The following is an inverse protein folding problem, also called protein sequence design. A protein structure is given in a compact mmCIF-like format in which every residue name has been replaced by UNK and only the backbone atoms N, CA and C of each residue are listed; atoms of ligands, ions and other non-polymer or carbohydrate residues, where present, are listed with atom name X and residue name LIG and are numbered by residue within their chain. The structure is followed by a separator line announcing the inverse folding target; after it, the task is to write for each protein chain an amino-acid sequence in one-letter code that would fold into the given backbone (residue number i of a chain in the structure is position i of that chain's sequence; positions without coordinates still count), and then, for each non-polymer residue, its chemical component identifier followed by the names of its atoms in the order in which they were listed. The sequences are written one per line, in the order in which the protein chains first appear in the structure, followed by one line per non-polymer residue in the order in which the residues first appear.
data_IF_056739834764
#
_entry.id   IF_056739834764
#
_cell.length_a   1.000
_cell.length_b   1.000
_cell.length_c   1.000
_cell.angle_alpha   90.00
_cell.angle_beta   90.00
_cell.angle_gamma   90.00
#
_symmetry.space_group_name_H-M   'P 1'
#
loop_
_entity.id
_entity.type
_entity.pdbx_description
1 polymer ?
#
# COMPACT_ATOMS: atom_id res chain seq x y z
N UNK A 1 14.67 8.98 -19.62
CA UNK A 1 14.39 9.30 -17.88
C UNK A 1 13.92 10.38 -18.30
N UNK A 2 13.94 11.57 -18.91
CA UNK A 2 13.25 12.80 -19.22
C UNK A 2 12.03 13.39 -19.17
N UNK A 3 11.25 12.62 -18.86
CA UNK A 3 9.65 12.71 -19.16
C UNK A 3 8.97 12.45 -17.73
N UNK A 4 10.13 12.24 -16.34
CA UNK A 4 9.11 12.10 -15.41
C UNK A 4 9.19 13.06 -14.43
N UNK A 5 8.00 14.16 -13.86
CA UNK A 5 8.44 14.66 -12.58
C UNK A 5 7.14 14.33 -11.87
N UNK A 6 8.13 14.69 -10.53
CA UNK A 6 7.91 14.25 -9.14
C UNK A 6 7.30 15.15 -7.86
N UNK A 7 6.35 14.99 -7.29
CA UNK A 7 6.15 16.49 -6.68
C UNK A 7 5.54 15.80 -5.28
N UNK A 8 5.43 16.62 -4.22
CA UNK A 8 4.80 16.18 -3.00
C UNK A 8 4.10 17.09 -2.60
N UNK A 9 2.47 17.26 -2.09
CA UNK A 9 1.80 18.00 -1.92
C UNK A 9 0.80 17.40 -0.29
N UNK A 10 1.23 18.61 0.45
CA UNK A 10 0.70 18.40 2.01
C UNK A 10 -0.76 18.38 1.81
N UNK A 11 -1.44 17.20 2.59
CA UNK A 11 -2.78 16.47 2.92
C UNK A 11 -3.62 17.79 3.00
N UNK A 12 -3.67 18.98 3.54
CA UNK A 12 -4.26 19.91 3.72
C UNK A 12 -4.19 21.23 2.33
N UNK A 13 -3.57 20.66 1.47
CA UNK A 13 -3.15 21.44 0.35
C UNK A 13 -4.01 20.55 -0.79
N UNK A 14 -4.49 19.19 -0.44
CA UNK A 14 -4.96 18.65 -1.81
C UNK A 14 -5.97 19.02 -2.30
N UNK A 15 -6.30 19.43 -3.34
CA UNK A 15 -7.18 19.92 -3.57
C UNK A 15 -7.92 18.87 -4.47
N UNK A 16 -9.58 19.09 -5.40
CA UNK A 16 -10.18 18.40 -6.01
C UNK A 16 -9.76 18.06 -7.50
N UNK A 17 -8.88 18.45 -7.92
CA UNK A 17 -8.35 18.25 -9.21
C UNK A 17 -7.44 17.14 -9.12
N UNK A 18 -6.80 17.21 -7.86
CA UNK A 18 -5.50 16.22 -7.31
C UNK A 18 -6.42 14.59 -7.26
N UNK A 19 -7.57 15.25 -6.17
CA UNK A 19 -8.48 13.82 -5.96
C UNK A 19 -9.31 13.39 -7.09
N UNK A 20 -9.39 13.72 -8.14
CA UNK A 20 -10.21 13.30 -9.27
C UNK A 20 -9.29 13.01 -9.98
N UNK A 21 -7.89 13.03 -10.09
CA UNK A 21 -6.67 12.74 -10.67
C UNK A 21 -6.39 11.15 -10.41
N UNK A 22 -6.30 11.11 -8.83
CA UNK A 22 -6.23 9.74 -8.55
C UNK A 22 -7.02 8.82 -8.26
N UNK A 23 -8.50 9.15 -8.33
CA UNK A 23 -9.44 8.22 -8.54
C UNK A 23 -9.93 7.81 -9.52
N UNK A 24 -8.95 8.68 -10.97
CA UNK A 24 -9.15 8.48 -12.60
C UNK A 24 -8.25 7.35 -12.62
N UNK A 25 -6.71 7.72 -12.35
CA UNK A 25 -5.55 6.84 -12.35
C UNK A 25 -5.78 5.30 -11.55
N UNK A 26 -6.64 5.32 -10.31
CA UNK A 26 -6.67 4.39 -9.57
C UNK A 26 -8.21 3.17 -9.97
N UNK A 27 -8.92 4.11 -10.56
CA UNK A 27 -9.98 2.72 -11.39
C UNK A 27 -9.73 2.62 -12.48
N UNK A 28 -8.74 3.45 -13.74
CA UNK A 28 -8.27 3.02 -14.53
C UNK A 28 -6.87 1.64 -14.10
N UNK A 29 -6.54 1.76 -13.29
CA UNK A 29 -4.85 1.05 -13.35
C UNK A 29 -4.98 0.54 -12.20
N UNK A 30 -5.62 0.06 -10.43
CA UNK A 30 -5.29 -0.63 -9.81
C UNK A 30 -5.75 -1.72 -9.55
N UNK A 31 -6.73 -2.40 -10.13
CA UNK A 31 -7.23 -3.64 -10.17
C UNK A 31 -8.56 -4.46 -11.02
N UNK A 32 -9.21 -5.51 -10.96
CA UNK A 32 -10.29 -5.98 -11.03
C UNK A 32 -10.89 -6.86 -10.12
N UNK A 33 -12.14 -6.61 -9.94
CA UNK A 33 -12.75 -7.72 -9.23
C UNK A 33 -12.64 -9.19 -9.75
N UNK A 34 -12.36 -9.97 -8.58
CA UNK A 34 -12.26 -11.58 -8.30
C UNK A 34 -14.10 -12.67 -8.93
N UNK A 35 -13.97 -13.47 -9.05
CA UNK A 35 -15.47 -13.49 -9.64
C UNK A 35 -16.02 -14.09 -7.66
N UNK A 36 -15.37 -13.96 -6.66
CA UNK A 36 -15.93 -14.12 -5.38
C UNK A 36 -16.43 -12.56 -4.46
N UNK A 37 -16.01 -12.07 -5.78
CA UNK A 37 -16.18 -10.29 -5.45
C UNK A 37 -17.95 -10.46 -4.97
N UNK A 38 -19.00 -11.06 -5.82
CA UNK A 38 -20.40 -11.50 -6.13
C UNK A 38 -20.78 -12.06 -4.70
N UNK A 39 -19.99 -12.71 -4.40
CA UNK A 39 -20.60 -13.87 -3.51
C UNK A 39 -20.69 -12.80 -2.27
N UNK A 40 -19.94 -11.44 -2.02
CA UNK A 40 -20.33 -10.70 -0.79
C UNK A 40 -20.74 -8.93 -1.22
N UNK A 41 -20.81 -8.86 -2.66
CA UNK A 41 -21.65 -8.00 -3.00
C UNK A 41 -21.98 -8.07 -4.54
N UNK A 42 -23.47 -8.46 -4.67
CA UNK A 42 -23.98 -8.81 -6.15
C UNK A 42 -23.88 -7.92 -7.11
N UNK A 43 -23.92 -6.17 -6.36
CA UNK A 43 -23.38 -5.21 -7.74
C UNK A 43 -22.05 -5.05 -8.37
N UNK A 44 -20.77 -6.03 -7.49
CA UNK A 44 -19.86 -6.13 -8.30
C UNK A 44 -19.49 -7.09 -9.36
N UNK A 45 -19.11 -7.08 -10.21
CA UNK A 45 -19.03 -7.33 -11.58
C UNK A 45 -17.82 -8.25 -11.37
N UNK A 46 -17.39 -9.54 -11.95
CA UNK A 46 -16.00 -9.86 -12.03
C UNK A 46 -15.05 -9.27 -13.35
N UNK A 47 -13.84 -9.52 -13.19
CA UNK A 47 -13.50 -8.81 -14.28
C UNK A 47 -13.47 -7.54 -14.24
N UNK A 48 -14.32 -6.52 -14.32
CA UNK A 48 -14.76 -5.18 -13.73
C UNK A 48 -13.70 -4.46 -13.09
N UNK A 49 -13.33 -3.24 -13.45
CA UNK A 49 -12.50 -2.67 -12.66
C UNK A 49 -12.96 -2.14 -11.32
N UNK A 50 -11.85 -1.57 -10.21
CA UNK A 50 -12.27 -1.76 -8.88
C UNK A 50 -12.07 -0.24 -9.08
N UNK A 51 -13.23 0.75 -9.01
CA UNK A 51 -13.60 1.71 -8.77
C UNK A 51 -13.79 2.74 -7.80
N UNK A 52 -13.21 3.80 -6.74
CA UNK A 52 -13.47 4.22 -5.66
C UNK A 52 -14.33 5.70 -6.37
N UNK A 53 -15.36 6.37 -5.66
CA UNK A 53 -15.87 8.04 -5.71
C UNK A 53 -14.68 8.23 -5.07
N UNK A 54 -14.91 10.03 -5.80
CA UNK A 54 -13.97 10.96 -5.02
C UNK A 54 -13.90 11.00 -3.67
N UNK A 55 -15.28 11.07 -2.95
CA UNK A 55 -15.91 11.50 -2.06
C UNK A 55 -14.94 10.08 -0.94
N UNK A 56 -15.17 8.65 -1.43
CA UNK A 56 -14.50 7.66 -0.67
C UNK A 56 -13.12 7.67 -0.90
N UNK A 57 -12.07 8.45 -2.09
CA UNK A 57 -10.89 8.54 -1.72
C UNK A 57 -10.64 9.63 -0.66
N UNK A 58 -11.26 10.83 -0.75
CA UNK A 58 -10.86 11.51 0.24
C UNK A 58 -11.23 10.71 1.95
N UNK A 59 -12.93 9.82 2.30
CA UNK A 59 -12.25 9.38 3.05
C UNK A 59 -11.65 8.27 3.35
N UNK A 60 -11.10 7.47 2.72
CA UNK A 60 -9.92 6.67 3.01
C UNK A 60 -8.77 7.05 2.84
N UNK A 61 -8.24 8.18 1.95
CA UNK A 61 -6.80 8.28 2.26
C UNK A 61 -6.26 9.59 2.81
N UNK A 62 -7.51 10.73 2.70
CA UNK A 62 -7.53 12.20 3.61
C UNK A 62 -8.13 12.15 4.65
N UNK A 63 -8.22 11.09 5.20
CA UNK A 63 -9.33 11.54 6.70
C UNK A 63 -8.88 12.29 7.71
N UNK A 64 -7.68 12.45 7.70
CA UNK A 64 -6.67 13.53 8.34
C UNK A 64 -5.47 14.38 7.46
N UNK A 65 -6.28 15.12 6.70
CA UNK A 65 -5.27 15.78 6.07
C UNK A 65 -4.04 16.21 6.79
N UNK A 66 -4.23 16.51 7.83
CA UNK A 66 -2.78 17.46 8.65
C UNK A 66 -1.87 16.30 8.37
N UNK A 67 -1.95 15.25 9.00
CA UNK A 67 -0.79 14.27 8.82
C UNK A 67 -0.59 13.56 7.70
N UNK A 68 -1.34 14.02 6.76
CA UNK A 68 -1.34 13.01 5.11
C UNK A 68 -0.21 14.19 4.48
N UNK A 69 0.42 13.06 3.49
CA UNK A 69 1.16 13.46 2.31
C UNK A 69 0.70 13.02 1.23
N UNK A 70 0.94 13.40 0.28
CA UNK A 70 0.37 13.01 -1.49
C UNK A 70 1.98 13.01 -2.15
N UNK A 71 1.86 12.14 -2.52
CA UNK A 71 3.29 12.18 -3.66
C UNK A 71 2.60 11.58 -5.20
N UNK A 72 3.06 12.57 -6.14
CA UNK A 72 2.56 12.59 -7.61
C UNK A 72 3.89 12.19 -8.25
N UNK A 73 3.56 11.47 -9.28
CA UNK A 73 4.58 11.08 -10.54
C UNK A 73 3.49 11.59 -11.91
N UNK A 74 4.05 12.42 -12.66
CA UNK A 74 3.54 12.93 -14.03
C UNK A 74 4.28 13.28 -15.08
N UNK A 75 4.02 13.25 -16.33
CA UNK A 75 4.35 13.29 -17.47
C UNK A 75 4.76 14.81 -17.63
N UNK A 76 5.57 15.21 -18.45
CA UNK A 76 5.34 16.43 -18.71
C UNK A 76 4.21 16.97 -19.90
N UNK A 77 3.68 16.39 -20.16
CA UNK A 77 2.36 16.97 -19.99
C UNK A 77 0.88 17.25 -19.31
N UNK A 78 1.48 16.89 -18.36
CA UNK A 78 0.75 16.72 -17.06
C UNK A 78 -0.21 15.76 -16.46
N UNK A 79 0.00 14.40 -17.55
CA UNK A 79 -0.65 13.49 -17.26
C UNK A 79 -0.56 12.70 -15.61
N UNK A 80 -0.86 12.44 -15.27
CA UNK A 80 -0.45 11.48 -13.84
C UNK A 80 -0.14 9.76 -14.48
N UNK A 81 0.94 9.65 -13.74
CA UNK A 81 1.07 7.98 -14.12
C UNK A 81 1.77 7.70 -12.87
N UNK A 82 1.60 8.14 -11.91
CA UNK A 82 2.03 7.28 -10.52
C UNK A 82 1.22 8.64 -9.06
N UNK A 83 0.37 7.94 -7.82
CA UNK A 83 0.34 8.53 -6.69
C UNK A 83 0.50 7.72 -5.40
N UNK A 84 0.90 8.03 -4.11
CA UNK A 84 1.13 7.48 -3.13
C UNK A 84 0.88 8.79 -2.36
N UNK A 85 -0.52 8.20 -1.44
CA UNK A 85 -0.75 8.78 -0.33
C UNK A 85 -0.71 8.06 0.97
N UNK A 86 0.25 8.99 2.04
CA UNK A 86 0.89 8.38 3.24
C UNK A 86 0.16 9.24 4.25
N UNK A 87 -0.37 8.32 5.13
CA UNK A 87 -1.29 9.17 6.88
C UNK A 87 -0.22 8.53 8.06
N UNK A 88 0.05 9.38 8.39
CA UNK A 88 1.35 9.22 9.81
C UNK A 88 0.71 9.99 11.20
N UNK A 89 1.19 8.94 11.85
CA UNK A 89 0.87 9.35 13.44
C UNK A 89 1.79 8.64 14.00
N UNK A 90 2.37 9.36 15.64
CA UNK A 90 2.97 9.13 16.95
C UNK A 90 3.06 7.21 16.85
N UNK A 91 4.29 6.51 16.92
CA UNK A 91 3.83 5.58 17.91
C UNK A 91 4.90 5.19 18.41
N UNK A 92 5.27 4.70 19.69
CA UNK A 92 6.78 4.50 20.57
C UNK A 92 7.17 5.88 20.62
N UNK A 93 8.34 5.88 20.04
CA UNK A 93 9.52 6.67 20.52
C UNK A 93 9.47 7.65 18.89
N UNK A 94 8.57 7.12 17.99
CA UNK A 94 8.90 8.16 16.58
C UNK A 94 7.56 8.09 15.66
N UNK A 95 7.58 8.48 14.59
CA UNK A 95 6.48 8.89 13.35
C UNK A 95 6.49 7.75 12.42
N UNK A 96 4.98 6.72 12.64
CA UNK A 96 5.07 5.74 11.35
C UNK A 96 4.26 5.95 10.21
N UNK A 97 5.29 5.74 9.41
CA UNK A 97 4.34 6.61 8.05
C UNK A 97 3.55 5.52 6.94
N UNK A 98 1.96 5.80 7.14
CA UNK A 98 1.39 4.45 6.55
C UNK A 98 1.27 4.96 5.40
N UNK A 99 1.29 4.21 3.97
CA UNK A 99 0.91 4.52 2.61
C UNK A 99 -0.45 3.30 2.80
N UNK A 100 -1.45 4.61 2.35
CA UNK A 100 -3.27 3.98 2.27
C UNK A 100 -3.56 3.71 0.91
N UNK A 101 -2.81 4.60 -0.02
CA UNK A 101 -2.98 4.05 -1.64
C UNK A 101 -1.47 4.24 -2.54
N UNK A 102 -1.42 3.46 -3.24
CA UNK A 102 -0.21 3.40 -3.75
C UNK A 102 -0.95 2.90 -5.28
N UNK A 103 -0.43 3.84 -6.30
CA UNK A 103 -1.06 3.31 -7.61
C UNK A 103 0.05 3.92 -8.85
N UNK A 104 0.43 2.89 -9.72
CA UNK A 104 1.53 2.76 -10.99
C UNK A 104 0.27 2.93 -12.03
N UNK A 105 0.37 3.45 -13.31
CA UNK A 105 0.21 3.32 -14.93
C UNK A 105 0.19 2.34 -14.95
N UNK A 106 -0.47 1.27 -15.45
CA UNK A 106 0.05 -0.08 -16.02
C UNK A 106 1.48 -0.15 -17.04
N UNK A 107 1.59 0.50 -18.03
CA UNK A 107 1.84 0.76 -19.04
C UNK A 107 3.70 1.26 -18.30
N UNK A 108 3.72 1.68 -17.02
CA UNK A 108 4.52 2.64 -16.74
C UNK A 108 5.38 2.25 -15.08
N UNK A 109 4.36 0.57 -15.06
CA UNK A 109 5.60 -0.06 -13.83
C UNK A 109 6.73 -0.79 -14.53
N UNK A 110 7.03 -0.93 -13.40
CA UNK A 110 8.73 -1.71 -13.45
C UNK A 110 9.76 -0.52 -14.07
N UNK A 111 9.63 0.33 -13.21
CA UNK A 111 10.36 2.07 -14.02
C UNK A 111 10.73 2.36 -12.42
N UNK A 112 10.43 1.82 -11.49
CA UNK A 112 10.96 2.50 -9.96
C UNK A 112 10.51 3.81 -9.40
N UNK A 113 8.95 3.85 -10.32
CA UNK A 113 8.30 5.39 -9.83
C UNK A 113 7.31 5.04 -8.21
N UNK A 114 6.95 3.66 -8.29
CA UNK A 114 6.62 3.54 -7.16
C UNK A 114 7.67 3.53 -5.98
N UNK A 115 8.98 3.21 -5.80
CA UNK A 115 9.90 3.36 -4.86
C UNK A 115 10.09 4.80 -4.96
N UNK A 116 10.06 5.58 -5.99
CA UNK A 116 10.72 7.20 -6.08
C UNK A 116 9.29 7.65 -4.83
N UNK A 117 7.82 7.33 -5.22
CA UNK A 117 7.46 8.13 -4.68
C UNK A 117 7.20 7.68 -3.25
N UNK A 118 7.33 6.30 -3.13
CA UNK A 118 7.89 6.09 -1.45
C UNK A 118 9.13 6.80 -0.76
N UNK A 119 9.99 7.19 -1.50
CA UNK A 119 11.14 8.01 -1.26
C UNK A 119 11.16 9.25 -0.80
N UNK A 120 9.99 9.66 -1.75
CA UNK A 120 9.51 10.87 -1.77
C UNK A 120 8.99 11.29 0.29
N UNK A 121 8.00 10.36 0.02
CA UNK A 121 7.26 10.29 1.37
C UNK A 121 8.39 10.21 2.33
N UNK A 122 9.16 9.63 2.27
CA UNK A 122 10.26 9.40 3.65
C UNK A 122 11.48 10.61 3.59
N UNK A 123 11.31 12.02 2.69
CA UNK A 123 11.90 13.40 3.10
C UNK A 123 11.31 13.93 4.25
N UNK A 124 12.17 13.46 5.41
CA UNK A 124 11.90 14.10 6.53
C UNK A 124 12.32 13.59 7.62
N UNK A 125 12.14 13.84 9.20
CA UNK A 125 12.87 13.62 10.46
C UNK A 125 11.63 12.85 11.19
N UNK A 126 12.20 11.66 11.92
CA UNK A 126 11.52 11.18 13.10
C UNK A 126 10.88 9.57 13.16
N UNK A 127 10.83 9.69 11.21
CA UNK A 127 10.24 8.16 11.21
C UNK A 127 10.84 7.11 11.91
N UNK A 128 10.32 6.55 12.29
CA UNK A 128 10.94 5.19 12.52
C UNK A 128 10.22 3.52 11.85
N UNK A 129 9.33 4.16 11.48
CA UNK A 129 8.93 2.93 10.17
C UNK A 129 7.46 3.53 9.30
N UNK A 130 7.55 2.84 7.92
CA UNK A 130 6.74 2.61 7.04
C UNK A 130 6.04 1.36 7.26
N UNK A 131 4.83 1.85 6.53
CA UNK A 131 3.96 0.09 6.46
C UNK A 131 3.00 0.41 5.41
N UNK A 132 2.44 -0.74 4.95
CA UNK A 132 1.35 -0.82 3.94
C UNK A 132 0.59 -2.01 4.21
N UNK A 133 -0.60 -2.67 3.35
CA UNK A 133 -1.32 -3.71 3.36
C UNK A 133 -1.75 -3.57 1.73
N UNK A 134 -1.24 -4.35 1.13
CA UNK A 134 -1.66 -4.45 -0.73
C UNK A 134 -1.27 -6.07 -1.04
N UNK A 135 -2.72 -6.41 -1.74
CA UNK A 135 -2.74 -7.85 -2.42
C UNK A 135 -1.60 -8.01 -3.93
N UNK A 136 -0.59 -6.93 -3.75
CA UNK A 136 0.28 -6.85 -4.98
C UNK A 136 1.93 -6.40 -4.58
N UNK A 137 2.72 -8.18 -4.64
CA UNK A 137 3.97 -7.99 -4.41
C UNK A 137 4.65 -6.90 -4.52
N UNK A 138 4.49 -6.64 -5.61
CA UNK A 138 5.21 -5.21 -6.24
C UNK A 138 5.31 -3.90 -5.20
N UNK A 139 4.26 -3.92 -4.49
CA UNK A 139 3.71 -3.10 -3.58
C UNK A 139 4.85 -2.88 -2.62
N UNK A 140 4.74 -4.15 -1.83
CA UNK A 140 5.17 -4.20 -0.64
C UNK A 140 7.27 -4.55 -1.22
N UNK A 141 7.63 -5.34 -1.87
CA UNK A 141 8.71 -4.74 -2.54
C UNK A 141 9.39 -3.03 -3.28
N UNK A 142 8.33 -2.55 -3.65
CA UNK A 142 8.87 -0.89 -3.18
C UNK A 142 9.13 -0.46 -1.71
N UNK A 143 8.14 -1.03 -1.00
CA UNK A 143 8.31 -0.43 0.27
C UNK A 143 9.38 -0.87 0.71
N UNK A 144 9.72 -2.34 0.92
CA UNK A 144 11.22 -2.96 1.31
C UNK A 144 12.58 -2.06 0.82
N UNK A 145 12.66 -1.57 -0.24
CA UNK A 145 13.46 -1.10 -0.59
C UNK A 145 13.60 0.27 0.00
N UNK A 146 12.97 1.11 0.89
CA UNK A 146 12.87 2.59 1.25
C UNK A 146 13.31 2.01 2.60
N UNK A 147 13.59 0.97 3.22
CA UNK A 147 13.44 0.38 4.32
C UNK A 147 14.92 0.64 4.96
N UNK A 148 15.75 -0.20 5.80
CA UNK A 148 16.82 -0.07 6.53
C UNK A 148 17.62 -1.45 5.54
N UNK A 149 17.04 -2.72 5.58
CA UNK A 149 16.94 -3.63 5.13
C UNK A 149 16.97 -3.35 3.10
N UNK A 150 16.43 -2.42 2.86
CA UNK A 150 16.42 -2.20 1.10
C UNK A 150 15.65 -3.12 0.45
N UNK A 151 15.87 -4.88 0.77
CA UNK A 151 15.49 -5.84 -0.24
C UNK A 151 14.39 -6.57 0.68
N UNK A 152 13.72 -7.10 -0.09
CA UNK A 152 12.18 -7.75 0.37
C UNK A 152 12.76 -9.27 0.78
N UNK A 153 13.48 -10.08 0.45
CA UNK A 153 14.08 -11.21 0.98
C UNK A 153 14.80 -11.07 3.05
N UNK A 154 15.47 -9.47 2.79
CA UNK A 154 15.59 -9.84 4.14
C UNK A 154 14.61 -8.70 4.93
N UNK A 155 13.29 -9.00 4.67
CA UNK A 155 12.65 -8.73 5.61
C UNK A 155 12.25 -8.98 6.98
N UNK A 156 12.42 -7.91 8.16
CA UNK A 156 12.51 -7.98 9.69
C UNK A 156 11.52 -8.50 10.05
N UNK A 157 10.79 -9.70 9.87
CA UNK A 157 9.86 -10.47 10.10
C UNK A 157 9.53 -9.87 11.90
N UNK A 158 10.42 -10.30 12.64
CA UNK A 158 10.16 -10.14 14.12
C UNK A 158 9.84 -8.87 14.32
N UNK A 159 10.24 -8.06 13.57
CA UNK A 159 9.93 -6.34 13.74
C UNK A 159 8.10 -6.89 13.71
N UNK A 160 8.12 -7.21 12.67
CA UNK A 160 6.71 -6.94 11.98
C UNK A 160 5.77 -7.69 12.98
N UNK A 161 6.27 -8.76 13.70
CA UNK A 161 5.40 -9.51 14.54
C UNK A 161 4.92 -8.26 15.86
N UNK A 162 6.44 -8.13 16.60
CA UNK A 162 6.13 -7.16 17.56
C UNK A 162 5.37 -5.57 17.35
N UNK A 163 5.80 -4.98 16.17
CA UNK A 163 5.37 -3.47 16.03
C UNK A 163 4.17 -3.34 15.74
N UNK A 164 3.98 -4.05 14.08
CA UNK A 164 2.71 -3.69 13.64
C UNK A 164 1.25 -3.74 14.37
N UNK A 165 0.72 -5.12 15.23
CA UNK A 165 -0.30 -4.70 15.75
C UNK A 165 -0.26 -3.43 16.62
N UNK A 166 0.73 -3.13 17.63
CA UNK A 166 0.68 -1.66 17.79
C UNK A 166 0.50 -0.76 17.26
N UNK A 167 1.24 -0.31 15.81
CA UNK A 167 1.27 0.49 15.39
C UNK A 167 -0.18 0.89 14.20
N UNK A 168 -0.96 -0.29 14.46
CA UNK A 168 -2.35 -0.46 13.50
C UNK A 168 -3.17 -0.32 14.69
N UNK A 169 -3.17 -0.77 16.03
CA UNK A 169 -4.15 -0.36 16.96
C UNK A 169 -4.09 1.30 17.50
N UNK A 170 -3.21 1.79 17.32
CA UNK A 170 -2.88 3.47 17.13
C UNK A 170 -3.39 4.09 15.90
N UNK A 171 -4.10 3.59 15.49
CA UNK A 171 -3.87 4.23 13.50
C UNK A 171 -5.17 4.85 13.72
N UNK A 172 -4.73 6.12 12.84
CA UNK A 172 -6.06 7.15 12.83
C UNK A 172 -6.85 6.46 10.81
N UNK A 173 -6.31 5.61 10.56
CA UNK A 173 -7.14 5.63 9.29
C UNK A 173 -8.07 4.95 9.28
N UNK A 174 -9.51 4.36 9.12
CA UNK A 174 -10.12 4.18 9.57
C UNK A 174 -10.76 2.62 9.36
N UNK A 175 -10.24 2.60 7.66
CA UNK A 175 -10.51 0.70 7.18
C UNK A 175 -9.08 0.07 7.88
N UNK A 176 -8.13 0.27 8.56
CA UNK A 176 -7.60 -0.26 9.91
C UNK A 176 -7.95 -0.24 10.85
N UNK A 177 -8.82 0.23 11.41
CA UNK A 177 -9.49 -0.17 12.81
C UNK A 177 -9.51 -1.35 12.98
N UNK A 178 -9.39 -2.13 13.87
CA UNK A 178 -9.71 -3.52 14.51
C UNK A 178 -9.22 -4.15 13.25
N UNK A 179 -7.99 -4.27 12.58
CA UNK A 179 -7.28 -5.34 11.66
C UNK A 179 -7.43 -6.75 12.03
N UNK A 180 -7.52 -7.60 11.57
CA UNK A 180 -7.74 -9.21 11.10
C UNK A 180 -6.30 -9.53 10.68
N UNK A 181 -5.17 -9.42 11.48
CA UNK A 181 -4.11 -9.79 11.37
C UNK A 181 -4.33 -11.51 11.24
N UNK A 182 -3.32 -12.01 10.14
CA UNK A 182 -3.61 -13.19 9.82
C UNK A 182 -2.20 -14.00 9.59
N UNK A 183 -1.58 -15.06 9.43
CA UNK A 183 -0.65 -15.78 9.31
C UNK A 183 0.59 -16.47 10.39
N UNK A 184 1.61 -16.74 10.43
CA UNK A 184 2.41 -17.35 11.67
C UNK A 184 3.12 -16.62 12.12
N UNK A 185 2.58 -14.94 12.21
CA UNK A 185 3.20 -14.21 12.75
C UNK A 185 2.49 -13.62 14.21
N UNK A 186 0.96 -13.68 13.71
CA UNK A 186 0.31 -13.10 14.35
C UNK A 186 -1.06 -14.61 15.20
N UNK A 187 -0.64 -15.97 14.52
CA UNK A 187 -1.94 -16.58 14.94
C UNK A 187 -0.98 -18.18 15.22
N UNK A 188 -1.29 -18.88 16.72
CA UNK A 188 -0.39 -20.52 16.69
C UNK A 188 -1.15 -20.89 15.62
N UNK A 189 -2.15 -20.75 14.85
CA UNK A 189 -2.54 -21.91 14.08
C UNK A 189 -3.14 -21.48 13.07
N UNK A 190 -2.33 -20.99 12.01
CA UNK A 190 -2.45 -20.51 11.01
C UNK A 190 -2.42 -21.02 9.80
N UNK A 191 -3.35 -20.77 8.71
CA UNK A 191 -3.64 -21.51 7.46
C UNK A 191 -2.23 -21.67 6.63
N UNK A 192 -1.85 -22.88 6.36
CA UNK A 192 -0.67 -22.72 5.82
C UNK A 192 -0.17 -22.24 4.64
N UNK A 193 1.65 -21.89 4.65
CA UNK A 193 2.00 -20.93 4.17
C UNK A 193 1.68 -19.68 4.33
N UNK A 194 0.72 -19.15 5.09
CA UNK A 194 0.31 -17.72 5.86
C UNK A 194 1.45 -17.37 6.38
N UNK A 195 2.19 -16.13 5.94
CA UNK A 195 3.15 -15.38 7.07
C UNK A 195 2.54 -14.10 8.03
N UNK A 196 2.93 -13.33 6.46
CA UNK A 196 2.34 -11.91 7.15
C UNK A 196 1.22 -11.30 6.53
N UNK A 197 -0.45 -11.33 6.77
CA UNK A 197 -1.38 -11.18 6.15
C UNK A 197 -2.21 -10.29 6.85
N UNK A 198 -3.43 -9.65 6.00
CA UNK A 198 -5.18 -8.71 6.95
C UNK A 198 -5.69 -9.55 6.26
N UNK A 199 -6.82 -9.97 6.62
CA UNK A 199 -8.57 -10.31 6.16
C UNK A 199 -8.99 -8.85 6.07
N UNK A 200 -8.92 -8.62 4.64
CA UNK A 200 -9.17 -6.98 4.60
C UNK A 200 -10.67 -7.02 3.66
N UNK A 201 -11.07 -8.36 3.23
CA UNK A 201 -12.55 -8.87 3.25
C UNK A 201 -12.67 -8.59 1.71
N UNK A 202 -11.08 -7.80 0.82
CA UNK A 202 -11.24 -7.79 -0.10
C UNK A 202 -10.73 -7.97 -1.70
N UNK A 203 -11.97 -8.49 -2.45
CA UNK A 203 -11.34 -9.79 -3.08
C UNK A 203 -11.50 -9.10 -4.83
N UNK A 204 -10.22 -8.82 -4.61
CA UNK A 204 -9.25 -7.92 -5.96
C UNK A 204 -8.88 -9.94 -7.22
N UNK A 205 -8.91 -9.74 -8.32
CA UNK A 205 -8.36 -10.52 -9.05
C UNK A 205 -6.69 -10.86 -8.52
N UNK A 206 -6.56 -12.13 -8.66
CA UNK A 206 -5.02 -12.36 -8.02
C UNK A 206 -4.23 -12.89 -9.09
N UNK A 207 -4.90 -12.48 -10.39
CA UNK A 207 -3.50 -13.25 -11.47
C UNK A 207 -2.93 -12.83 -11.51
N UNK A 208 -2.29 -10.94 -11.81
CA UNK A 208 -1.36 -10.94 -12.04
C UNK A 208 -0.30 -10.83 -10.67
N UNK A 209 -0.58 -10.31 -9.66
CA UNK A 209 -0.38 -10.56 -8.11
C UNK A 209 0.61 -12.27 -7.90
N UNK A 210 -0.53 -13.22 -8.19
CA UNK A 210 0.19 -14.45 -7.79
C UNK A 210 1.33 -14.98 -9.16
N UNK A 211 1.09 -14.08 -10.38
CA UNK A 211 2.40 -14.12 -11.07
C UNK A 211 3.59 -13.53 -11.28
N UNK A 212 3.57 -12.39 -10.37
CA UNK A 212 4.95 -11.56 -9.50
C UNK A 212 5.01 -12.46 -8.41
N UNK A 213 4.38 -12.90 -7.76
CA UNK A 213 4.75 -13.96 -6.26
C UNK A 213 5.48 -15.45 -7.03
N UNK A 214 5.14 -15.82 -7.87
CA UNK A 214 5.78 -16.86 -8.32
C UNK A 214 7.32 -16.82 -9.19
N UNK A 215 7.40 -15.51 -10.01
CA UNK A 215 8.76 -14.82 -9.86
C UNK A 215 9.46 -14.69 -8.95
N UNK A 216 9.30 -14.25 -7.66
CA UNK A 216 9.77 -14.20 -6.60
C UNK A 216 10.09 -15.41 -5.82
N UNK A 217 9.52 -17.23 -6.16
CA UNK A 217 9.42 -17.74 -5.35
C UNK A 217 10.60 -18.11 -4.76
N UNK A 218 11.30 -18.48 -3.41
CA UNK A 218 12.56 -18.93 -2.82
C UNK A 218 12.93 -17.03 -2.30
N UNK A 219 12.43 -16.47 -2.35
CA UNK A 219 12.86 -14.96 -2.23
C UNK A 219 11.92 -13.83 -1.30
N UNK A 220 10.40 -14.53 -1.64
CA UNK A 220 9.31 -14.07 -1.23
C UNK A 220 9.03 -14.47 1.07
N UNK A 221 8.82 -13.61 1.56
CA UNK A 221 9.23 -13.78 3.05
C UNK A 221 7.57 -13.90 3.56
N UNK A 222 6.62 -13.00 3.00
CA UNK A 222 5.44 -12.61 3.48
C UNK A 222 4.49 -13.92 3.29
N UNK A 223 5.01 -14.73 2.61
CA UNK A 223 4.18 -15.93 2.36
C UNK A 223 2.97 -15.96 1.42
N UNK A 224 2.03 -17.09 1.73
CA UNK A 224 1.03 -17.22 0.40
C UNK A 224 -0.23 -15.74 0.69
N UNK A 225 -0.47 -15.46 -0.37
CA UNK A 225 -1.53 -14.73 -0.58
C UNK A 225 -3.15 -15.08 -0.59
N UNK A 226 -3.80 -15.38 0.49
CA UNK A 226 -5.39 -16.01 0.43
C UNK A 226 -6.26 -14.93 -0.01
N UNK A 227 -7.35 -15.33 -0.29
CA UNK A 227 -8.08 -14.44 -1.30
C UNK A 227 -9.16 -14.10 -0.29
N UNK A 228 -9.12 -12.31 -0.63
CA UNK A 228 -9.82 -11.98 0.63
C UNK A 228 -9.09 -11.07 1.15
N UNK A 229 -7.67 -11.56 1.46
CA UNK A 229 -6.98 -10.97 2.37
C UNK A 229 -5.47 -10.52 1.43
N UNK A 230 -4.88 -9.50 2.34
CA UNK A 230 -3.42 -8.94 1.81
C UNK A 230 -2.29 -8.74 2.56
N UNK A 231 -1.35 -8.55 2.16
CA UNK A 231 0.08 -8.92 2.64
C UNK A 231 0.34 -7.44 3.31
N UNK A 232 0.39 -7.69 4.79
CA UNK A 232 1.22 -7.02 5.16
C UNK A 232 2.63 -6.66 5.31
N UNK A 233 3.21 -5.53 5.36
CA UNK A 233 4.36 -5.13 5.81
C UNK A 233 4.57 -4.16 6.40
N UNK A 234 5.22 -4.05 7.40
CA UNK A 234 6.37 -3.16 8.11
C UNK A 234 7.82 -3.04 7.69
N UNK A 235 8.48 -1.92 7.63
CA UNK A 235 9.96 -1.57 7.23
C UNK A 235 10.16 -0.34 8.56
N UNK A 236 11.46 -1.13 8.93
CA UNK A 236 11.94 -0.11 10.17
C UNK A 236 12.93 1.13 9.13
N UNK A 237 12.95 2.44 9.24
CA UNK A 237 13.74 3.19 8.36
C UNK A 237 14.09 4.13 10.15
N UNK A 238 15.82 4.09 9.45
CA UNK A 238 16.27 4.69 10.56
C UNK A 238 16.70 6.80 10.12
N UNK A 239 16.46 7.31 10.87
CA UNK A 239 16.90 8.80 10.23
C UNK A 239 18.21 8.77 10.36
N UNK A 240 18.56 9.11 8.94
CA UNK A 240 19.71 9.48 8.75
C UNK A 240 20.25 11.56 9.17
#
# INVERSE_FOLDING_TARGET
MSDLHFSIVKGVDVSDSHIAACTDLFGAHYGIWSSKAVEENSLLKPGARVKLSTSKVRALCLSDPVHTTLALCTLNDGSLVGHAFATQWSYGTGLVSWITQLVVHTTHRRRGIATMLLRMLRTGSGFSAFGLVSSHPAACMALSAIGDRHWINNTDLEFIRHSAPGMLSATPVDYLKNPRLRGSLFEDKPVAGTVSSIDTQFYVDRGEPLAVLKASEGSWPLGALLEGHEFLIVVRVSSF
#
